data_IF_017066090539
#
_entry.id   IF_017066090539
#
_cell.length_a   1.000
_cell.length_b   1.000
_cell.length_c   1.000
_cell.angle_alpha   90.00
_cell.angle_beta   90.00
_cell.angle_gamma   90.00
#
_symmetry.space_group_name_H-M   'P 1'
#
loop_
_entity.id
_entity.type
_entity.pdbx_description
1 polymer ?
#
# COMPACT_ATOMS: atom_id res chain seq x y z
N UNK A 1 6.10 -19.81 4.85
CA UNK A 1 5.52 -19.00 4.32
C UNK A 1 4.14 -17.93 4.99
N UNK A 2 4.46 -16.62 5.27
CA UNK A 2 4.22 -15.59 6.04
C UNK A 2 2.70 -15.25 4.92
N UNK A 3 1.44 -15.05 4.84
CA UNK A 3 0.67 -14.36 4.25
C UNK A 3 1.11 -12.55 4.80
N UNK A 4 0.76 -12.00 3.88
CA UNK A 4 0.68 -10.44 4.24
C UNK A 4 -0.48 -9.75 5.06
N UNK A 5 -1.44 -10.74 5.12
CA UNK A 5 -2.21 -10.22 6.07
C UNK A 5 -2.74 -11.54 6.84
N UNK A 6 -2.34 -11.70 8.02
CA UNK A 6 -2.66 -13.08 9.18
C UNK A 6 -4.35 -13.31 8.54
N UNK A 7 -4.34 -14.67 8.81
CA UNK A 7 -6.14 -14.89 8.39
C UNK A 7 -7.07 -14.25 8.90
N UNK A 8 -6.56 -14.17 10.15
CA UNK A 8 -7.80 -13.35 10.71
C UNK A 8 -8.41 -12.04 10.62
N UNK A 9 -8.14 -11.29 9.79
CA UNK A 9 -7.60 -9.79 9.37
C UNK A 9 -7.89 -10.03 7.76
N UNK A 10 -8.22 -11.05 6.94
CA UNK A 10 -8.87 -11.45 5.85
C UNK A 10 -10.06 -11.20 5.60
N UNK A 11 -10.90 -10.87 6.75
CA UNK A 11 -12.10 -11.25 6.74
C UNK A 11 -12.76 -9.90 6.77
N UNK A 12 -12.23 -8.55 7.04
CA UNK A 12 -12.96 -7.33 7.66
C UNK A 12 -11.74 -6.66 7.21
N UNK A 13 -10.38 -6.48 6.84
CA UNK A 13 -9.58 -6.08 6.09
C UNK A 13 -8.95 -6.27 4.45
N UNK A 14 -9.04 -5.06 3.47
CA UNK A 14 -8.35 -5.25 2.55
C UNK A 14 -7.18 -4.50 2.08
N UNK A 15 -6.28 -4.96 1.75
CA UNK A 15 -5.21 -4.23 0.99
C UNK A 15 -5.35 -4.02 -0.64
N UNK A 16 -4.74 -2.47 -0.80
CA UNK A 16 -5.05 -1.65 -1.59
C UNK A 16 -3.83 -1.05 -1.85
N UNK A 17 -3.36 -1.58 -3.58
CA UNK A 17 -1.86 -0.66 -3.38
C UNK A 17 -2.35 0.17 -4.84
N UNK A 18 -1.36 1.19 -5.17
CA UNK A 18 -1.51 2.05 -6.29
C UNK A 18 -0.74 2.86 -6.47
N UNK A 19 -0.16 2.72 -7.71
CA UNK A 19 1.03 3.33 -8.81
C UNK A 19 0.94 4.00 -9.72
N UNK A 20 2.12 5.11 -10.46
CA UNK A 20 1.86 5.24 -11.83
C UNK A 20 2.17 4.15 -12.86
N UNK A 21 1.94 2.97 -12.63
CA UNK A 21 2.22 1.69 -13.64
C UNK A 21 0.89 1.46 -14.71
N UNK A 22 1.40 1.98 -16.12
CA UNK A 22 0.18 1.43 -16.79
C UNK A 22 0.28 -0.19 -16.77
N UNK A 23 -1.12 -1.01 -17.43
CA UNK A 23 -1.25 -2.19 -17.57
C UNK A 23 -0.15 -3.05 -17.85
N UNK A 24 0.45 -2.51 -18.67
CA UNK A 24 1.54 -3.43 -19.20
C UNK A 24 2.79 -3.85 -17.74
N UNK A 25 3.04 -2.32 -17.72
CA UNK A 25 4.21 -2.51 -16.19
C UNK A 25 3.66 -3.31 -15.19
N UNK A 26 2.46 -2.63 -14.53
CA UNK A 26 2.02 -3.58 -13.52
C UNK A 26 1.90 -5.13 -13.86
N UNK A 27 1.41 -5.50 -14.88
CA UNK A 27 1.36 -6.72 -15.13
C UNK A 27 3.26 -7.88 -15.15
N UNK A 28 4.03 -6.65 -15.69
CA UNK A 28 5.33 -6.88 -15.43
C UNK A 28 6.16 -7.39 -14.45
N UNK A 29 5.64 -6.46 -13.59
CA UNK A 29 6.08 -6.79 -11.58
C UNK A 29 5.02 -7.67 -11.26
N UNK A 30 3.58 -7.82 -11.34
CA UNK A 30 2.97 -9.23 -11.08
C UNK A 30 4.17 -10.48 -11.55
N UNK A 31 4.27 -10.80 -12.87
CA UNK A 31 4.75 -11.79 -13.07
C UNK A 31 6.37 -11.83 -12.76
N UNK A 32 7.13 -10.88 -12.34
CA UNK A 32 8.53 -10.70 -11.29
C UNK A 32 8.07 -11.14 -10.16
N UNK A 33 7.26 -10.82 -9.76
CA UNK A 33 7.09 -10.96 -7.88
C UNK A 33 6.66 -12.51 -7.53
N UNK A 34 6.06 -13.02 -8.67
CA UNK A 34 5.39 -13.98 -9.33
C UNK A 34 6.65 -15.60 -9.19
N UNK A 35 7.36 -15.12 -10.15
CA UNK A 35 8.40 -15.76 -10.50
C UNK A 35 9.46 -16.07 -9.24
N UNK A 36 9.88 -14.63 -9.04
CA UNK A 36 11.03 -14.54 -7.49
C UNK A 36 10.70 -15.15 -6.24
N UNK A 37 9.28 -15.03 -5.82
CA UNK A 37 8.21 -15.27 -4.52
C UNK A 37 7.42 -16.59 -4.76
N UNK A 38 7.29 -16.84 -5.67
CA UNK A 38 6.27 -18.14 -6.15
C UNK A 38 4.86 -18.30 -5.49
N UNK A 39 4.84 -16.84 -5.49
CA UNK A 39 3.16 -16.55 -4.92
C UNK A 39 2.57 -15.18 -5.94
N UNK A 40 1.48 -15.25 -6.54
CA UNK A 40 0.58 -14.36 -7.21
C UNK A 40 0.05 -13.43 -5.75
N UNK A 41 0.68 -12.09 -6.27
CA UNK A 41 -0.09 -11.02 -5.03
C UNK A 41 -1.11 -10.73 -5.27
N UNK A 42 -1.98 -11.11 -4.05
CA UNK A 42 -3.64 -11.54 -3.94
C UNK A 42 -4.30 -10.66 -3.47
N UNK A 43 -3.94 -9.35 -3.59
CA UNK A 43 -4.37 -7.99 -3.61
C UNK A 43 -4.67 -7.15 -4.50
N UNK A 44 -5.65 -6.32 -4.23
CA UNK A 44 -6.27 -5.39 -5.56
C UNK A 44 -4.71 -4.38 -5.70
N UNK A 45 -4.77 -3.85 -7.25
CA UNK A 45 -3.41 -3.06 -7.76
C UNK A 45 -4.26 -1.95 -8.73
N UNK A 46 -4.63 -0.72 -8.20
CA UNK A 46 -5.23 0.47 -8.66
C UNK A 46 -3.73 1.30 -9.42
N UNK A 47 -4.11 1.65 -10.74
CA UNK A 47 -3.89 2.20 -11.67
C UNK A 47 -3.94 3.67 -11.88
N UNK A 48 -2.89 4.76 -11.32
CA UNK A 48 -3.21 5.96 -11.55
C UNK A 48 -1.95 6.85 -12.43
N UNK A 49 -2.16 6.39 -13.78
CA UNK A 49 -1.28 6.82 -14.36
C UNK A 49 -0.58 8.06 -15.03
N UNK A 50 -1.80 9.08 -14.49
CA UNK A 50 -1.68 10.75 -14.73
C UNK A 50 -1.29 11.09 -13.07
N UNK A 51 -1.10 10.32 -11.83
CA UNK A 51 -0.76 10.63 -10.90
C UNK A 51 -2.63 11.03 -9.79
N UNK A 52 -3.32 11.17 -10.82
CA UNK A 52 -4.25 12.52 -10.07
C UNK A 52 -4.71 12.04 -8.88
N UNK A 53 -4.79 11.16 -8.49
CA UNK A 53 -5.50 10.59 -7.07
C UNK A 53 -3.79 10.78 -6.11
N UNK A 54 -2.91 10.34 -6.25
CA UNK A 54 -1.47 10.57 -5.78
C UNK A 54 -1.65 12.09 -5.55
N UNK A 55 -1.83 13.02 -6.61
CA UNK A 55 -1.76 14.56 -5.90
C UNK A 55 -2.28 14.96 -5.35
N UNK A 56 -3.38 14.10 -5.09
CA UNK A 56 -5.09 15.46 -4.25
C UNK A 56 -4.00 14.53 -2.78
N UNK A 57 -3.34 13.70 -2.29
CA UNK A 57 -2.31 13.43 -1.43
C UNK A 57 -1.24 14.20 -1.14
N UNK A 58 -0.78 14.71 -1.92
CA UNK A 58 0.42 15.39 -2.19
C UNK A 58 1.80 14.78 -2.42
N UNK A 59 1.64 13.29 -2.41
CA UNK A 59 2.61 12.10 -2.47
C UNK A 59 3.28 12.35 -3.62
N UNK A 60 2.99 12.46 -4.71
CA UNK A 60 4.30 12.70 -5.93
C UNK A 60 5.01 12.96 -5.68
N UNK A 61 6.57 12.37 -6.19
CA UNK A 61 7.92 12.62 -6.02
C UNK A 61 7.91 13.32 -7.23
N UNK A 62 8.33 14.87 -7.77
CA UNK A 62 8.61 15.30 -9.10
C UNK A 62 9.70 15.23 -9.25
N UNK A 63 10.82 14.73 -8.25
CA UNK A 63 12.12 15.40 -7.91
C UNK A 63 12.88 14.02 -7.66
N UNK A 64 12.18 12.65 -8.36
CA UNK A 64 12.82 11.67 -8.25
C UNK A 64 13.76 11.58 -9.51
N UNK A 65 15.24 11.51 -9.77
CA UNK A 65 15.74 11.48 -10.34
C UNK A 65 16.44 10.19 -11.36
N UNK A 66 15.02 8.91 -11.06
CA UNK A 66 15.17 8.10 -12.19
C UNK A 66 14.08 8.30 -13.76
N UNK A 67 14.49 8.18 -14.00
CA UNK A 67 13.57 8.02 -15.44
C UNK A 67 11.93 7.91 -15.34
N UNK A 68 11.44 7.95 -14.13
CA UNK A 68 10.33 8.17 -13.35
C UNK A 68 9.84 7.89 -12.65
N UNK A 69 9.60 9.45 -12.32
CA UNK A 69 8.64 10.32 -11.08
C UNK A 69 7.69 9.02 -10.49
N UNK A 70 7.99 8.78 -9.49
CA UNK A 70 6.97 7.39 -8.59
C UNK A 70 6.55 8.51 -7.23
N UNK A 71 5.32 8.11 -6.55
CA UNK A 71 5.03 8.78 -4.95
C UNK A 71 6.26 8.26 -4.32
N UNK A 72 6.05 9.15 -3.01
CA UNK A 72 6.57 9.10 -1.73
C UNK A 72 6.59 7.67 -1.14
N UNK A 73 7.31 6.72 -0.26
CA UNK A 73 6.81 5.31 0.53
C UNK A 73 5.75 6.13 1.29
N UNK A 74 4.46 5.76 0.78
CA UNK A 74 3.34 5.68 1.80
C UNK A 74 2.25 4.66 1.82
N UNK A 75 1.51 4.72 3.32
CA UNK A 75 0.61 3.58 3.89
C UNK A 75 -0.06 4.41 4.72
N UNK A 76 -1.39 4.05 4.30
CA UNK A 76 -1.95 4.71 5.29
C UNK A 76 -3.49 3.31 5.70
N UNK A 77 -4.21 3.45 6.84
CA UNK A 77 -4.80 2.63 7.51
C UNK A 77 -5.77 3.56 7.90
N UNK A 78 -7.51 2.70 7.22
CA UNK A 78 -8.37 3.39 6.76
C UNK A 78 -9.16 2.61 7.25
N UNK A 79 -10.06 3.28 8.06
CA UNK A 79 -11.28 2.48 8.55
C UNK A 79 -12.58 2.70 7.58
N UNK A 80 -13.80 1.71 8.24
CA UNK A 80 -14.89 1.88 7.47
C UNK A 80 -15.50 2.67 6.70
N UNK A 81 -15.07 3.89 7.46
CA UNK A 81 -15.95 5.30 7.36
C UNK A 81 -14.91 5.99 6.86
N UNK A 82 -14.03 5.40 5.90
CA UNK A 82 -13.35 6.07 5.21
C UNK A 82 -12.29 7.12 6.23
N UNK A 83 -12.31 7.35 7.46
CA UNK A 83 -11.39 7.78 8.16
C UNK A 83 -9.66 7.37 7.78
N UNK A 84 -8.89 8.16 7.73
CA UNK A 84 -7.42 7.52 8.10
C UNK A 84 -7.28 7.55 9.78
N UNK A 85 -6.53 6.66 10.19
CA UNK A 85 -6.06 6.10 11.88
C UNK A 85 -5.18 5.99 12.03
N UNK A 86 -4.48 5.85 10.56
CA UNK A 86 -3.03 5.79 11.08
C UNK A 86 -2.50 5.81 9.45
N UNK A 87 -1.49 6.77 9.44
CA UNK A 87 -0.23 7.00 7.99
C UNK A 87 0.85 6.91 8.55
N UNK A 88 1.95 6.14 7.68
CA UNK A 88 3.60 6.70 6.99
C UNK A 88 3.60 7.29 5.81
N UNK A 89 4.19 8.63 5.75
CA UNK A 89 4.89 9.30 4.69
C UNK A 89 6.17 9.59 4.62
N UNK A 90 7.20 9.25 3.86
CA UNK A 90 8.23 9.40 4.01
C UNK A 90 9.26 9.95 2.39
N UNK A 91 9.94 10.89 2.61
CA UNK A 91 10.87 11.57 1.60
C UNK A 91 11.97 10.40 0.93
N UNK A 92 12.33 9.95 2.11
CA UNK A 92 13.52 8.71 1.74
C UNK A 92 12.85 7.50 1.27
N UNK A 93 13.13 7.10 -0.24
CA UNK A 93 12.67 6.05 -0.65
C UNK A 93 12.87 4.80 0.04
N UNK A 94 14.05 4.98 0.81
CA UNK A 94 14.73 3.78 1.41
C UNK A 94 13.99 3.28 2.74
N UNK A 95 13.40 4.50 2.95
CA UNK A 95 12.44 4.01 4.48
C UNK A 95 11.29 3.95 4.47
N UNK A 96 10.56 2.63 4.55
CA UNK A 96 9.25 2.19 4.70
C UNK A 96 8.82 1.84 6.28
N UNK A 97 7.50 2.04 6.00
CA UNK A 97 7.03 0.48 7.70
C UNK A 97 7.43 -0.56 7.29
N UNK A 98 7.69 -1.28 8.66
CA UNK A 98 7.88 -2.83 8.52
C UNK A 98 6.28 -3.19 8.86
N UNK A 99 6.32 -4.66 8.37
CA UNK A 99 5.10 -5.31 8.51
C UNK A 99 4.01 -5.42 9.86
N UNK A 100 5.31 -5.20 10.69
CA UNK A 100 4.50 -5.06 12.57
C UNK A 100 3.86 -3.61 12.40
N UNK A 101 4.97 -2.71 12.46
CA UNK A 101 3.65 -1.44 12.31
C UNK A 101 2.31 -1.13 11.59
N UNK A 102 2.28 -1.86 10.54
CA UNK A 102 1.09 -2.00 9.95
C UNK A 102 0.19 -2.50 10.44
N UNK A 103 0.80 -3.96 11.00
CA UNK A 103 0.06 -4.28 12.11
C UNK A 103 -0.78 -4.25 13.17
N UNK A 104 0.34 -3.56 13.79
CA UNK A 104 0.06 -2.86 15.20
C UNK A 104 -1.19 -1.93 14.93
N UNK A 105 -0.96 -0.81 13.92
CA UNK A 105 -2.03 -0.13 13.34
C UNK A 105 -3.42 -0.51 13.30
N UNK A 106 -3.34 -1.78 12.81
CA UNK A 106 -4.45 -2.57 12.25
C UNK A 106 -5.36 -3.25 13.96
N UNK A 107 -4.41 -3.69 14.57
CA UNK A 107 -5.06 -4.16 15.60
C UNK A 107 -5.48 -3.36 16.75
N UNK A 108 -4.68 -1.26 16.50
CA UNK A 108 -5.39 -0.76 18.08
C UNK A 108 -6.92 0.19 17.11
N UNK A 109 -6.91 -0.01 15.85
CA UNK A 109 -7.82 0.16 14.89
C UNK A 109 -9.39 -0.76 15.41
N UNK A 110 -9.27 -1.95 15.71
CA UNK A 110 -10.02 -3.34 15.62
C UNK A 110 -10.38 -3.16 17.14
N UNK A 111 -9.37 -3.10 17.95
CA UNK A 111 -9.76 -2.79 19.44
C UNK A 111 -10.62 -1.22 19.39
N UNK A 112 -10.61 -0.23 19.15
CA UNK A 112 -11.34 0.93 18.78
C UNK A 112 -12.31 0.58 18.13
N UNK A 113 -12.99 -0.45 17.24
CA UNK A 113 -14.02 -0.77 16.81
C UNK A 113 -14.82 -1.70 17.43
N UNK A 114 -14.33 -2.53 18.29
CA UNK A 114 -14.80 -3.05 19.02
C UNK A 114 -15.22 -2.81 20.68
N UNK A 115 -14.92 -1.42 20.67
CA UNK A 115 -15.88 -0.68 21.86
C UNK A 115 -16.87 -0.61 21.82
N UNK A 116 -17.99 -0.41 22.90
CA UNK A 116 -19.44 -0.25 22.92
C UNK A 116 -20.01 0.98 23.21
#
# INVERSE_FOLDING_TARGET
MRALLPYELKNDTEIVAISVDDREKQQMMIDRVTEEDGIVPDFTMLIDVDHRVIDRYGLFNPDEPRSRPVPHPTVFVIDKEGVVRWKFVEVNYRVRPQNEDILEALTELRELEDQP
#
